data_IF_227198326560
#
_entry.id   IF_227198326560
#
_cell.length_a   1.000
_cell.length_b   1.000
_cell.length_c   1.000
_cell.angle_alpha   90.00
_cell.angle_beta   90.00
_cell.angle_gamma   90.00
#
_symmetry.space_group_name_H-M   'P 1'
#
loop_
_entity.id
_entity.type
_entity.pdbx_description
1 polymer ?
#
# COMPACT_ATOMS: atom_id res chain seq x y z
N UNK A 1 11.39 -3.65 -18.30
CA UNK A 1 11.45 -4.34 -16.76
C UNK A 1 9.68 -4.54 -16.02
N UNK A 2 9.70 -5.27 -15.16
CA UNK A 2 8.67 -5.18 -14.52
C UNK A 2 8.78 -3.68 -13.09
N UNK A 3 7.68 -3.14 -12.70
CA UNK A 3 7.25 -2.60 -11.88
C UNK A 3 6.89 -3.57 -10.65
N UNK A 4 7.27 -3.25 -9.38
CA UNK A 4 7.36 -3.54 -7.60
C UNK A 4 6.31 -3.29 -7.14
N UNK A 5 5.41 -4.10 -6.82
CA UNK A 5 4.08 -3.56 -5.75
C UNK A 5 4.40 -4.30 -4.56
N UNK A 6 4.39 -3.37 -3.69
CA UNK A 6 4.68 -4.45 -1.84
C UNK A 6 3.49 -4.08 -1.75
N UNK A 7 2.70 -5.19 -1.19
CA UNK A 7 1.19 -5.29 -0.63
C UNK A 7 1.44 -5.63 1.43
N UNK A 8 1.14 -4.52 2.05
CA UNK A 8 1.03 -4.66 3.62
C UNK A 8 -0.02 -4.82 3.70
N UNK A 9 -0.56 -6.17 4.18
CA UNK A 9 -1.81 -6.67 4.74
C UNK A 9 -1.33 -8.18 5.46
N UNK A 10 -2.23 -8.15 6.63
CA UNK A 10 -2.14 -9.02 7.69
C UNK A 10 -3.20 -10.22 7.37
N UNK A 11 -4.14 -10.03 6.89
CA UNK A 11 -4.61 -10.88 6.69
C UNK A 11 -4.23 -11.88 5.51
N UNK A 12 -4.64 -13.57 5.23
CA UNK A 12 -3.90 -14.51 4.39
C UNK A 12 -5.25 -13.92 3.09
N UNK A 13 -6.48 -13.74 3.28
CA UNK A 13 -7.55 -13.83 2.33
C UNK A 13 -7.63 -12.62 1.49
N UNK A 14 -6.87 -11.75 2.02
CA UNK A 14 -7.07 -10.35 1.26
C UNK A 14 -5.60 -9.79 0.48
N UNK A 15 -4.68 -10.62 1.00
CA UNK A 15 -3.29 -11.12 0.31
C UNK A 15 -3.52 -11.91 -0.87
N UNK A 16 -3.80 -13.38 -0.89
CA UNK A 16 -4.77 -14.12 -1.82
C UNK A 16 -5.31 -12.96 -2.88
N UNK A 17 -6.30 -12.01 -2.33
CA UNK A 17 -7.08 -11.10 -3.50
C UNK A 17 -6.52 -10.05 -4.23
N UNK A 18 -6.13 -9.81 -3.62
CA UNK A 18 -4.72 -8.56 -4.20
C UNK A 18 -3.82 -9.43 -5.18
N UNK A 19 -3.27 -10.20 -4.89
CA UNK A 19 -2.76 -11.59 -6.01
C UNK A 19 -3.28 -11.99 -7.54
N UNK A 20 -4.86 -12.04 -7.12
CA UNK A 20 -5.84 -12.22 -7.82
C UNK A 20 -5.60 -11.58 -9.00
N UNK A 21 -6.20 -9.66 -8.19
CA UNK A 21 -6.38 -8.86 -9.17
C UNK A 21 -5.43 -8.35 -9.81
N UNK A 22 -3.84 -8.50 -9.50
CA UNK A 22 -3.12 -8.04 -10.69
C UNK A 22 -2.09 -9.23 -10.89
N UNK A 23 -2.69 -10.35 -10.94
CA UNK A 23 -2.60 -11.53 -12.04
C UNK A 23 -2.93 -10.76 -13.65
N UNK A 24 -1.69 -11.46 -14.11
CA UNK A 24 -1.64 -10.91 -15.99
C UNK A 24 -1.22 -9.67 -16.03
N UNK A 25 -0.97 -8.94 -15.13
CA UNK A 25 -0.57 -7.07 -15.13
C UNK A 25 1.08 -6.96 -15.60
N UNK A 26 1.82 -8.28 -15.10
CA UNK A 26 3.22 -7.88 -15.38
C UNK A 26 4.01 -6.92 -13.74
N UNK A 27 2.97 -6.77 -13.01
CA UNK A 27 3.96 -6.55 -11.96
C UNK A 27 4.52 -7.54 -11.01
N UNK A 28 5.80 -7.27 -10.45
CA UNK A 28 6.02 -8.25 -9.37
C UNK A 28 5.36 -8.08 -8.20
N UNK A 29 5.10 -8.57 -7.06
CA UNK A 29 4.27 -8.63 -5.87
C UNK A 29 5.70 -8.68 -4.63
N UNK A 30 5.52 -7.74 -3.89
CA UNK A 30 6.37 -8.46 -2.58
C UNK A 30 4.95 -8.43 -1.10
N UNK A 31 4.96 -9.51 -0.88
CA UNK A 31 3.80 -9.48 0.39
C UNK A 31 4.36 -8.80 1.51
N UNK A 32 3.91 -8.39 2.39
CA UNK A 32 4.29 -8.00 4.04
C UNK A 32 3.13 -8.49 4.55
N UNK A 33 3.30 -9.17 5.79
CA UNK A 33 1.73 -9.13 7.31
C UNK A 33 1.96 -8.08 7.82
N UNK A 34 2.73 -7.16 8.33
CA UNK A 34 2.96 -6.33 9.19
C UNK A 34 3.75 -5.46 8.67
N UNK A 35 3.77 -4.24 9.50
CA UNK A 35 4.77 -3.36 9.31
C UNK A 35 6.28 -3.43 9.61
N UNK A 36 6.90 -4.51 10.54
CA UNK A 36 8.10 -4.98 10.85
C UNK A 36 8.90 -5.64 9.89
N UNK A 37 7.89 -6.40 8.85
CA UNK A 37 8.13 -7.11 7.51
C UNK A 37 8.29 -6.60 6.28
N UNK A 38 7.38 -5.38 6.21
CA UNK A 38 7.35 -4.57 5.41
C UNK A 38 8.67 -3.56 4.93
N UNK A 39 9.17 -3.16 6.57
CA UNK A 39 10.51 -2.83 6.51
C UNK A 39 11.52 -3.31 6.47
N UNK A 40 11.37 -4.37 7.07
CA UNK A 40 12.61 -5.64 6.11
C UNK A 40 12.90 -5.67 4.48
N UNK A 41 11.50 -6.29 4.60
CA UNK A 41 11.90 -6.08 2.91
C UNK A 41 11.76 -4.71 1.86
N UNK A 42 11.53 -3.72 2.31
CA UNK A 42 12.41 -2.66 2.15
C UNK A 42 13.78 -2.29 1.46
N UNK A 43 14.37 -2.91 2.77
CA UNK A 43 15.75 -2.76 3.00
C UNK A 43 16.44 -3.75 1.11
N UNK A 44 15.54 -4.67 1.22
CA UNK A 44 16.14 -6.20 0.29
C UNK A 44 15.93 -5.09 -0.95
N UNK A 45 14.86 -4.83 -1.52
CA UNK A 45 14.40 -4.12 -2.49
C UNK A 45 13.26 -2.98 -2.35
N UNK A 46 13.47 -1.82 -2.97
CA UNK A 46 12.32 -0.94 -3.04
C UNK A 46 11.93 -0.99 -3.96
N UNK A 47 10.02 -0.80 -3.45
CA UNK A 47 9.14 -1.03 -4.71
C UNK A 47 8.67 0.29 -5.41
N UNK A 48 8.10 0.16 -6.54
CA UNK A 48 7.40 1.37 -7.05
C UNK A 48 6.03 1.91 -6.50
N UNK A 49 5.56 1.07 -5.72
CA UNK A 49 4.12 1.19 -5.09
C UNK A 49 3.89 0.88 -3.98
N UNK A 50 3.44 1.02 -2.59
CA UNK A 50 2.64 0.28 -1.16
C UNK A 50 1.60 0.49 -1.51
N UNK A 51 0.70 -0.89 -1.58
CA UNK A 51 -0.54 -0.68 -1.27
C UNK A 51 -0.55 -0.92 0.25
N UNK A 52 -1.18 -0.39 1.26
CA UNK A 52 -0.86 -0.64 2.86
C UNK A 52 -2.55 -0.47 2.85
N UNK A 53 -2.68 -1.29 4.05
CA UNK A 53 -3.70 -1.72 4.51
C UNK A 53 -3.74 -1.45 5.83
N UNK A 54 -4.60 -1.02 6.28
CA UNK A 54 -5.02 -0.09 7.64
C UNK A 54 -6.26 -0.42 8.48
N UNK A 55 -5.67 -1.39 9.25
CA UNK A 55 -6.84 -1.93 9.84
C UNK A 55 -7.20 -1.11 11.14
N UNK A 56 -8.89 -1.55 11.81
CA UNK A 56 -9.56 -0.70 12.63
C UNK A 56 -8.17 -0.12 13.78
N UNK A 57 -7.14 -0.93 14.09
CA UNK A 57 -6.69 -0.22 15.44
C UNK A 57 -5.64 0.74 15.24
N UNK A 58 -5.58 0.67 14.01
CA UNK A 58 -4.37 1.65 12.74
C UNK A 58 -2.67 1.58 13.53
N UNK A 59 -2.55 0.75 14.71
CA UNK A 59 -1.61 0.56 14.87
C UNK A 59 -0.32 0.77 13.87
N UNK A 60 -0.07 -0.71 13.41
CA UNK A 60 0.85 -0.68 12.87
C UNK A 60 0.75 -0.16 11.07
N UNK A 61 -0.14 -0.13 10.73
CA UNK A 61 -0.43 0.71 9.31
C UNK A 61 0.34 2.34 9.63
N UNK A 62 -0.65 3.05 10.11
CA UNK A 62 -0.41 4.03 10.47
C UNK A 62 1.40 4.46 11.02
N UNK A 63 1.68 4.21 11.34
CA UNK A 63 3.51 3.52 12.25
C UNK A 63 4.01 3.15 11.08
N UNK A 64 3.89 2.49 10.35
CA UNK A 64 4.67 2.23 9.11
C UNK A 64 4.58 3.08 8.07
N UNK A 65 3.49 3.95 7.94
CA UNK A 65 3.30 5.10 6.92
C UNK A 65 4.49 6.35 7.54
N UNK A 66 3.77 6.46 8.73
CA UNK A 66 4.38 7.50 9.24
C UNK A 66 6.28 7.39 9.10
N UNK A 67 6.94 6.18 9.49
CA UNK A 67 8.08 5.97 9.33
C UNK A 67 8.86 6.17 7.53
N UNK A 68 8.06 5.41 7.38
CA UNK A 68 8.41 5.53 5.70
C UNK A 68 8.63 7.30 4.97
N UNK A 69 7.33 8.09 5.36
CA UNK A 69 7.31 9.23 4.80
C UNK A 69 8.37 10.15 5.34
N UNK A 70 9.26 9.30 6.40
CA UNK A 70 9.89 10.72 7.32
C UNK A 70 11.59 10.52 7.09
N UNK A 71 11.54 9.06 6.07
CA UNK A 71 12.56 8.70 5.60
C UNK A 71 13.10 9.08 3.86
N UNK A 72 13.91 9.93 3.58
CA UNK A 72 14.37 10.46 2.54
C UNK A 72 14.07 9.74 1.42
N UNK A 73 14.61 8.33 1.87
CA UNK A 73 14.70 7.18 1.04
C UNK A 73 13.52 6.67 0.43
N UNK A 74 12.45 6.59 1.24
CA UNK A 74 10.86 5.98 0.98
C UNK A 74 10.35 6.92 0.94
N UNK A 75 10.46 8.50 1.04
CA UNK A 75 9.22 9.28 1.52
C UNK A 75 8.66 9.39 -0.21
N UNK A 76 9.29 9.10 -1.15
CA UNK A 76 8.89 9.38 -2.73
C UNK A 76 8.05 8.32 -2.91
N UNK A 77 8.10 6.75 -2.73
CA UNK A 77 6.94 6.28 -2.73
C UNK A 77 6.02 6.51 -2.78
N UNK A 78 4.91 6.07 -4.01
CA UNK A 78 3.50 6.18 -4.02
C UNK A 78 2.97 4.91 -3.09
N UNK A 79 1.98 5.36 -2.30
CA UNK A 79 1.24 5.24 -1.60
C UNK A 79 -0.27 4.40 -1.60
N UNK A 80 -1.24 3.54 -1.76
CA UNK A 80 -2.49 3.85 -2.10
C UNK A 80 -2.94 2.78 -0.54
N UNK A 81 -3.57 3.68 0.39
CA UNK A 81 -4.23 2.97 1.57
C UNK A 81 -5.66 2.35 1.49
N UNK A 82 -5.55 0.90 1.78
CA UNK A 82 -6.98 0.02 1.38
C UNK A 82 -7.49 -0.15 3.49
N UNK A 83 -8.41 0.38 3.06
CA UNK A 83 -9.40 0.61 4.20
C UNK A 83 -11.04 -0.11 4.70
N UNK A 84 -11.49 -0.13 5.33
CA UNK A 84 -13.07 -0.16 5.41
C UNK A 84 -13.73 0.84 6.41
N UNK A 85 -12.49 1.83 6.56
CA UNK A 85 -12.77 2.96 7.56
C UNK A 85 -13.12 3.84 6.48
N UNK A 86 -13.92 5.18 6.54
CA UNK A 86 -13.93 6.46 5.75
C UNK A 86 -12.64 7.33 5.70
N UNK A 87 -12.50 7.94 4.68
CA UNK A 87 -11.38 8.41 4.75
C UNK A 87 -10.68 9.82 5.61
N UNK A 88 -11.89 10.11 6.08
CA UNK A 88 -12.10 11.20 7.38
C UNK A 88 -11.16 10.50 8.52
N UNK A 89 -11.02 9.16 8.69
CA UNK A 89 -10.19 8.72 9.94
C UNK A 89 -8.90 8.71 9.68
N UNK A 90 -8.52 8.93 8.36
CA UNK A 90 -7.02 9.08 8.07
C UNK A 90 -6.57 10.47 7.03
N UNK A 91 -7.26 11.63 7.92
CA UNK A 91 -7.57 12.78 7.23
C UNK A 91 -5.86 13.28 7.73
N UNK A 92 -5.18 13.00 9.07
CA UNK A 92 -3.46 13.32 9.10
C UNK A 92 -2.46 12.93 7.90
N UNK A 93 -2.66 11.59 7.51
CA UNK A 93 -2.40 11.00 6.62
C UNK A 93 -2.14 11.71 5.33
N UNK A 94 -3.51 11.77 4.78
CA UNK A 94 -4.12 13.22 3.60
C UNK A 94 -3.18 14.19 3.81
N UNK A 95 -3.17 14.90 5.27
CA UNK A 95 -1.83 16.21 5.08
C UNK A 95 -0.98 15.91 4.86
N UNK A 96 -0.21 14.47 4.89
CA UNK A 96 1.16 14.09 5.30
C UNK A 96 1.64 13.85 3.71
N UNK A 97 0.79 13.49 2.71
CA UNK A 97 0.94 13.11 1.48
C UNK A 97 -0.27 13.59 0.55
N UNK A 98 -0.37 14.78 0.16
CA UNK A 98 -1.59 15.23 -0.28
C UNK A 98 -2.13 14.27 -1.69
N UNK A 99 -0.80 13.54 -2.51
CA UNK A 99 -0.97 12.35 -3.56
C UNK A 99 -1.90 11.25 -2.90
N UNK A 100 -1.58 10.99 -1.77
CA UNK A 100 -2.30 9.86 -0.91
C UNK A 100 -3.94 9.33 -1.73
N UNK A 101 -3.73 7.90 -2.16
CA UNK A 101 -5.12 7.57 -2.47
C UNK A 101 -5.81 6.75 -1.70
N UNK A 102 -6.89 6.77 -1.34
CA UNK A 102 -7.94 5.87 -0.16
C UNK A 102 -8.49 5.21 -1.37
N UNK A 103 -8.48 3.96 -0.79
CA UNK A 103 -9.47 2.72 -1.75
C UNK A 103 -10.53 2.11 -0.82
N UNK A 104 -11.93 2.60 -0.44
CA UNK A 104 -12.44 1.77 0.63
C UNK A 104 -12.62 0.14 0.15
N UNK A 105 -12.62 -0.73 1.45
CA UNK A 105 -12.63 -1.95 1.18
C UNK A 105 -14.64 -1.79 0.92
N UNK A 106 -14.91 -3.08 0.26
CA UNK A 106 -14.25 -3.96 -0.78
C UNK A 106 -13.24 -3.22 -1.89
N UNK A 107 -12.02 -3.66 -2.29
CA UNK A 107 -12.04 -2.92 -3.45
C UNK A 107 -11.65 -4.13 -4.38
N UNK A 108 -12.41 -3.14 -5.62
CA UNK A 108 -12.63 -3.91 -6.73
C UNK A 108 -11.35 -3.36 -7.61
N UNK A 109 -11.17 -4.91 -8.34
CA UNK A 109 -10.02 -4.87 -9.59
C UNK A 109 -9.73 -3.42 -9.89
N UNK A 110 -11.21 -2.84 -10.75
CA UNK A 110 -10.85 -1.70 -11.88
C UNK A 110 -10.84 -0.75 -10.87
N UNK A 111 -11.05 -0.59 -9.70
CA UNK A 111 -10.85 0.62 -9.24
C UNK A 111 -8.77 0.36 -8.42
N UNK A 112 -8.54 -0.64 -8.25
CA UNK A 112 -7.27 -0.93 -7.99
C UNK A 112 -6.26 -0.44 -9.23
N UNK A 113 -6.52 -1.10 -10.08
CA UNK A 113 -5.88 -1.41 -11.20
C UNK A 113 -5.49 0.75 -11.82
N UNK A 114 -7.17 1.08 -11.78
CA UNK A 114 -7.07 2.14 -12.18
C UNK A 114 -6.01 3.16 -11.17
N UNK A 115 -6.08 3.38 -10.01
CA UNK A 115 -5.25 3.74 -8.98
C UNK A 115 -3.41 3.75 -9.10
N UNK A 116 -3.33 2.46 -9.33
CA UNK A 116 -1.83 1.72 -9.75
C UNK A 116 -1.00 2.61 -11.02
N UNK A 117 -2.05 2.16 -12.20
CA UNK A 117 -1.56 3.00 -13.32
C UNK A 117 -2.04 4.70 -13.37
N UNK A 118 -2.43 5.13 -12.60
CA UNK A 118 -2.71 6.69 -12.22
C UNK A 118 -1.22 6.94 -11.56
N UNK A 119 -0.44 6.48 -11.05
CA UNK A 119 0.73 6.55 -9.51
C UNK A 119 2.00 5.94 -10.91
N UNK A 120 2.17 4.91 -11.29
CA UNK A 120 3.09 4.35 -11.70
C UNK A 120 3.26 3.68 -13.40
N UNK A 121 1.82 3.88 -13.65
CA UNK A 121 1.39 3.13 -15.11
C UNK A 121 1.53 2.03 -15.15
#
# INVERSE_FOLDING_TARGET
MSKTIMIVEDEQAFQDLYAMMLEGTGYDIITAYDGDEALSKLEEKKPDLIILDILLDLVTGDTFFLYIKGMAEYADIPVIVSSSFSPKAYKNLKEMDPDLVFLEKPVTQEKLLTAIREKIG
#
